data_IF_304285324072
#
_entry.id   IF_304285324072
#
_cell.length_a   1.000
_cell.length_b   1.000
_cell.length_c   1.000
_cell.angle_alpha   90.00
_cell.angle_beta   90.00
_cell.angle_gamma   90.00
#
_symmetry.space_group_name_H-M   'P 1'
#
loop_
_entity.id
_entity.type
_entity.pdbx_description
1 polymer ?
#
# COMPACT_ATOMS: atom_id res chain seq x y z
N UNK A 1 9.61 50.50 -47.05
CA UNK A 1 8.69 50.24 -47.64
C UNK A 1 8.39 49.15 -48.13
N UNK A 2 8.15 47.95 -48.20
CA UNK A 2 6.48 47.67 -47.34
C UNK A 2 7.04 46.47 -47.29
N UNK A 3 6.60 45.82 -45.72
CA UNK A 3 6.25 44.68 -45.41
C UNK A 3 5.25 43.26 -46.21
N UNK A 4 5.31 42.17 -46.43
CA UNK A 4 5.06 41.28 -46.60
C UNK A 4 5.18 40.01 -45.73
N UNK A 5 4.68 39.61 -44.35
CA UNK A 5 4.63 38.63 -43.59
C UNK A 5 3.86 37.48 -44.45
N UNK A 6 4.34 36.51 -44.99
CA UNK A 6 3.75 35.44 -45.14
C UNK A 6 2.94 34.38 -44.00
N UNK A 7 1.64 34.97 -43.27
CA UNK A 7 2.05 33.70 -42.47
C UNK A 7 0.96 32.59 -42.64
N UNK A 8 1.74 31.54 -42.16
CA UNK A 8 2.13 29.99 -42.15
C UNK A 8 0.87 30.00 -40.86
N UNK A 9 -0.69 29.28 -41.10
CA UNK A 9 -1.46 28.68 -40.29
C UNK A 9 -1.33 27.69 -40.62
N UNK A 10 -0.49 26.90 -39.08
CA UNK A 10 -0.70 25.70 -38.34
C UNK A 10 -2.19 25.40 -38.43
N UNK A 11 -3.18 24.79 -39.03
CA UNK A 11 -4.26 23.95 -38.25
C UNK A 11 -3.38 22.94 -37.66
N UNK A 12 -3.38 22.56 -36.59
CA UNK A 12 -3.43 21.71 -35.54
C UNK A 12 -4.38 21.36 -35.28
N UNK A 13 -5.01 19.75 -36.26
CA UNK A 13 -6.41 19.04 -36.13
C UNK A 13 -6.03 18.49 -35.10
N UNK A 14 -6.55 18.51 -33.89
CA UNK A 14 -6.66 17.78 -32.99
C UNK A 14 -7.63 16.77 -33.28
N UNK A 15 -7.10 15.45 -33.37
CA UNK A 15 -7.89 14.28 -33.98
C UNK A 15 -8.19 13.61 -31.96
N UNK A 16 -9.74 14.45 -31.63
CA UNK A 16 -10.21 13.48 -30.88
C UNK A 16 -10.73 12.37 -31.33
N UNK A 17 -10.08 11.13 -30.59
CA UNK A 17 -10.26 9.80 -30.92
C UNK A 17 -11.63 9.74 -29.43
N UNK A 18 -12.84 10.03 -30.84
CA UNK A 18 -14.41 9.17 -30.39
C UNK A 18 -14.12 8.16 -29.89
N UNK A 19 -14.01 7.36 -29.06
CA UNK A 19 -14.10 5.88 -28.14
C UNK A 19 -15.84 5.18 -28.48
N UNK A 20 -15.70 4.60 -29.83
CA UNK A 20 -16.51 4.10 -30.65
C UNK A 20 -17.56 3.12 -29.36
N UNK A 21 -18.35 3.32 -28.93
CA UNK A 21 -19.31 2.74 -27.57
C UNK A 21 -19.51 1.11 -28.30
N UNK A 22 -19.15 0.45 -28.47
CA UNK A 22 -19.64 -1.00 -29.11
C UNK A 22 -21.86 -1.16 -28.13
N UNK A 23 -22.27 -2.04 -29.43
CA UNK A 23 -23.52 -2.00 -28.88
C UNK A 23 -23.83 -2.42 -26.97
N UNK A 24 -22.77 -3.00 -26.16
CA UNK A 24 -22.38 -3.93 -25.12
C UNK A 24 -21.96 -3.06 -24.30
N UNK A 25 -21.68 -1.65 -24.52
CA UNK A 25 -21.16 -0.61 -23.56
C UNK A 25 -19.97 -1.47 -22.74
N UNK A 26 -19.40 -1.89 -23.69
CA UNK A 26 -17.75 -2.54 -23.03
C UNK A 26 -16.83 -1.91 -24.30
N UNK A 27 -15.65 -1.59 -23.31
CA UNK A 27 -14.59 -1.11 -24.30
C UNK A 27 -13.55 -1.73 -25.34
N UNK A 28 -13.32 -1.02 -26.70
CA UNK A 28 -12.79 -1.70 -27.50
C UNK A 28 -11.79 -1.89 -26.72
N UNK A 29 -10.82 -1.65 -26.05
CA UNK A 29 -9.61 -2.47 -25.45
C UNK A 29 -9.50 -4.06 -24.59
N UNK A 30 -10.93 -3.50 -23.95
CA UNK A 30 -11.23 -4.46 -22.43
C UNK A 30 -12.00 -5.80 -23.89
N UNK A 31 -12.91 -5.49 -24.64
CA UNK A 31 -13.42 -6.30 -25.78
C UNK A 31 -12.11 -7.18 -26.26
N UNK A 32 -11.30 -6.59 -27.01
CA UNK A 32 -10.05 -7.70 -27.64
C UNK A 32 -9.78 -8.18 -26.77
N UNK A 33 -9.34 -8.48 -25.28
CA UNK A 33 -8.43 -8.44 -24.82
C UNK A 33 -9.17 -9.70 -24.08
N UNK A 34 -10.87 -9.97 -24.12
CA UNK A 34 -11.15 -10.49 -23.49
C UNK A 34 -11.17 -11.81 -24.42
N UNK A 35 -11.52 -11.41 -25.87
CA UNK A 35 -11.69 -12.54 -26.76
C UNK A 35 -10.43 -13.48 -26.64
N UNK A 36 -9.56 -12.85 -26.91
CA UNK A 36 -8.22 -13.66 -26.74
C UNK A 36 -7.89 -14.35 -25.63
N UNK A 37 -8.11 -13.71 -24.37
CA UNK A 37 -8.17 -15.12 -23.10
C UNK A 37 -9.25 -15.93 -22.54
N UNK A 38 -10.67 -15.66 -23.41
CA UNK A 38 -11.91 -16.67 -23.26
C UNK A 38 -11.53 -17.73 -24.09
N UNK A 39 -10.79 -17.73 -25.60
CA UNK A 39 -10.63 -18.66 -26.24
C UNK A 39 -9.25 -19.70 -25.87
N UNK A 40 -8.82 -19.25 -25.14
CA UNK A 40 -7.52 -19.98 -24.40
C UNK A 40 -8.10 -21.20 -22.83
N UNK A 41 -9.07 -20.56 -22.76
CA UNK A 41 -10.06 -20.87 -21.11
C UNK A 41 -10.79 -21.88 -21.18
N UNK A 42 -10.20 -23.14 -20.63
CA UNK A 42 -10.89 -24.30 -20.73
C UNK A 42 -12.28 -24.46 -20.39
N UNK A 43 -12.79 -23.47 -19.58
CA UNK A 43 -14.38 -22.83 -19.39
C UNK A 43 -14.70 -21.95 -19.86
N UNK A 44 -14.68 -21.36 -21.21
CA UNK A 44 -14.94 -20.22 -21.90
C UNK A 44 -16.23 -20.02 -22.06
N UNK A 45 -17.13 -21.07 -22.26
CA UNK A 45 -18.16 -21.42 -22.60
C UNK A 45 -19.32 -20.57 -21.17
N UNK A 46 -18.92 -21.03 -20.26
CA UNK A 46 -19.23 -20.60 -18.92
C UNK A 46 -19.08 -19.03 -18.35
N UNK A 47 -17.94 -19.02 -18.87
CA UNK A 47 -17.43 -17.18 -18.49
C UNK A 47 -18.37 -16.38 -19.94
N UNK A 48 -18.40 -16.87 -20.90
CA UNK A 48 -19.35 -16.04 -21.81
C UNK A 48 -20.71 -15.71 -21.37
N UNK A 49 -21.17 -16.93 -20.73
CA UNK A 49 -22.97 -17.10 -20.11
C UNK A 49 -22.56 -16.14 -18.77
N UNK A 50 -21.97 -16.24 -18.33
CA UNK A 50 -21.60 -15.17 -17.11
C UNK A 50 -21.83 -14.12 -17.49
N UNK A 51 -20.96 -13.43 -18.00
CA UNK A 51 -21.03 -12.06 -18.76
C UNK A 51 -22.42 -11.90 -19.42
N UNK A 52 -23.14 -12.35 -20.59
CA UNK A 52 -24.38 -12.62 -20.85
C UNK A 52 -25.33 -12.13 -19.90
N UNK A 53 -25.61 -13.05 -18.59
CA UNK A 53 -26.35 -13.12 -17.39
C UNK A 53 -25.85 -11.61 -16.60
N UNK A 54 -24.89 -11.19 -16.94
CA UNK A 54 -24.11 -9.65 -15.91
C UNK A 54 -25.01 -8.64 -16.75
N UNK A 55 -25.64 -7.81 -15.42
CA UNK A 55 -26.66 -6.76 -15.57
C UNK A 55 -25.72 -5.71 -16.58
N UNK A 56 -26.42 -5.29 -17.85
CA UNK A 56 -25.83 -4.57 -18.29
C UNK A 56 -24.95 -3.36 -18.44
N UNK A 57 -25.08 -2.87 -17.12
CA UNK A 57 -24.60 -1.29 -16.66
C UNK A 57 -23.10 -2.25 -15.97
N UNK A 58 -23.22 -3.85 -15.82
CA UNK A 58 -21.95 -4.75 -14.83
C UNK A 58 -21.06 -4.92 -16.21
N UNK A 59 -21.54 -5.18 -17.01
CA UNK A 59 -20.83 -5.88 -18.17
C UNK A 59 -19.56 -5.42 -18.23
N UNK A 60 -19.29 -4.25 -18.18
CA UNK A 60 -17.72 -3.56 -18.49
C UNK A 60 -17.01 -4.17 -17.17
N UNK A 61 -17.66 -3.57 -16.16
CA UNK A 61 -16.74 -4.44 -14.72
C UNK A 61 -16.74 -6.00 -15.58
N UNK A 62 -17.35 -6.75 -15.30
CA UNK A 62 -17.20 -8.59 -15.78
C UNK A 62 -16.50 -8.88 -16.70
N UNK A 63 -16.41 -8.02 -18.07
CA UNK A 63 -15.63 -7.92 -18.58
C UNK A 63 -14.19 -7.49 -18.98
N UNK A 64 -14.01 -6.46 -17.80
CA UNK A 64 -12.35 -6.13 -17.61
C UNK A 64 -11.57 -7.11 -16.46
N UNK A 65 -12.35 -7.27 -15.60
CA UNK A 65 -12.20 -8.51 -14.48
C UNK A 65 -11.65 -10.00 -15.32
N UNK A 66 -12.57 -10.42 -16.67
CA UNK A 66 -12.39 -11.92 -16.96
C UNK A 66 -10.98 -11.55 -18.19
N UNK A 67 -11.15 -10.45 -18.15
CA UNK A 67 -10.38 -9.86 -19.47
C UNK A 67 -8.35 -9.80 -19.12
N UNK A 68 -8.26 -9.44 -17.59
CA UNK A 68 -7.50 -9.26 -16.81
C UNK A 68 -6.99 -9.94 -15.61
N UNK A 69 -7.48 -10.75 -15.33
CA UNK A 69 -7.52 -11.94 -14.26
C UNK A 69 -6.62 -12.79 -14.14
N UNK A 70 -5.96 -13.49 -13.44
CA UNK A 70 -4.50 -14.03 -13.37
C UNK A 70 -5.35 -15.80 -14.09
N UNK A 71 -4.67 -16.35 -15.13
CA UNK A 71 -5.44 -17.47 -15.96
C UNK A 71 -6.13 -18.46 -14.51
N UNK A 72 -5.03 -19.18 -13.53
CA UNK A 72 -5.79 -19.68 -12.57
C UNK A 72 -7.06 -19.25 -12.11
N UNK A 73 -6.94 -17.81 -11.66
CA UNK A 73 -8.89 -17.56 -11.30
C UNK A 73 -9.73 -17.86 -12.93
N UNK A 74 -9.34 -17.37 -13.72
CA UNK A 74 -10.20 -17.35 -14.72
C UNK A 74 -10.56 -18.89 -15.06
N UNK A 75 -10.05 -20.11 -14.94
CA UNK A 75 -9.89 -21.07 -15.18
C UNK A 75 -10.09 -22.05 -14.24
N UNK A 76 -10.11 -21.65 -12.46
CA UNK A 76 -10.80 -22.21 -11.77
C UNK A 76 -11.86 -21.75 -10.53
N UNK A 77 -12.06 -20.05 -10.22
CA UNK A 77 -12.75 -19.51 -9.38
C UNK A 77 -14.10 -19.98 -9.84
N UNK A 78 -14.75 -20.11 -8.31
CA UNK A 78 -16.42 -19.83 -8.45
C UNK A 78 -16.84 -18.88 -9.35
N UNK A 79 -17.45 -18.88 -10.52
CA UNK A 79 -18.08 -17.80 -10.80
C UNK A 79 -19.49 -17.02 -10.24
N UNK A 80 -20.25 -17.57 -9.00
CA UNK A 80 -20.84 -17.20 -7.81
C UNK A 80 -19.97 -15.95 -7.29
N UNK A 81 -18.58 -15.80 -7.03
CA UNK A 81 -17.80 -15.50 -6.18
C UNK A 81 -17.63 -13.96 -7.32
N UNK A 82 -16.66 -14.23 -8.61
CA UNK A 82 -17.12 -13.33 -9.48
C UNK A 82 -18.45 -12.70 -9.37
N UNK A 83 -19.59 -12.99 -9.82
CA UNK A 83 -21.12 -12.13 -9.91
C UNK A 83 -21.07 -11.46 -8.89
N UNK A 84 -20.64 -12.14 -7.47
CA UNK A 84 -21.04 -11.37 -6.26
C UNK A 84 -20.05 -9.99 -5.83
N UNK A 85 -19.01 -10.00 -6.42
CA UNK A 85 -17.68 -9.50 -6.70
C UNK A 85 -18.22 -7.85 -7.37
N UNK A 86 -18.50 -8.27 -8.33
CA UNK A 86 -18.71 -7.41 -9.57
C UNK A 86 -20.34 -6.68 -9.39
N UNK A 87 -21.21 -7.22 -9.04
CA UNK A 87 -22.56 -6.98 -8.64
C UNK A 87 -22.07 -5.69 -7.09
N UNK A 88 -21.20 -6.42 -6.19
CA UNK A 88 -20.98 -5.58 -5.12
C UNK A 88 -20.13 -4.16 -5.27
N UNK A 89 -19.19 -4.10 -6.19
CA UNK A 89 -18.20 -3.29 -6.61
C UNK A 89 -19.17 -2.11 -7.42
N UNK A 90 -19.93 -2.35 -8.46
CA UNK A 90 -21.33 -1.90 -9.00
C UNK A 90 -22.17 -1.02 -7.98
N UNK A 91 -22.27 -1.77 -6.76
CA UNK A 91 -23.28 -1.20 -6.15
C UNK A 91 -22.58 0.22 -5.41
N UNK A 92 -21.63 0.14 -4.84
CA UNK A 92 -20.47 0.62 -4.09
C UNK A 92 -20.37 2.21 -4.84
N UNK A 93 -20.00 1.75 -6.63
CA UNK A 93 -20.17 2.75 -7.55
C UNK A 93 -21.41 3.88 -7.82
N UNK A 94 -22.28 2.76 -8.04
CA UNK A 94 -23.72 3.64 -7.88
C UNK A 94 -24.17 4.59 -6.66
N UNK A 95 -24.07 4.08 -5.58
CA UNK A 95 -24.63 4.38 -4.06
C UNK A 95 -23.91 5.80 -3.74
N UNK A 96 -22.43 5.59 -3.39
CA UNK A 96 -21.37 6.65 -3.00
C UNK A 96 -20.91 7.69 -4.00
N UNK A 97 -21.18 9.04 -3.80
CA UNK A 97 -20.80 10.11 -4.86
C UNK A 97 -19.35 9.92 -5.02
N UNK A 98 -18.01 9.55 -4.39
CA UNK A 98 -16.80 9.32 -4.11
C UNK A 98 -16.52 8.25 -5.63
N UNK A 99 -17.13 6.86 -5.08
CA UNK A 99 -16.81 6.27 -5.96
C UNK A 99 -17.61 6.49 -7.53
N UNK A 100 -18.82 7.09 -7.53
CA UNK A 100 -19.66 7.46 -8.77
C UNK A 100 -18.64 8.34 -9.63
N UNK A 101 -17.85 9.46 -8.80
CA UNK A 101 -16.95 10.51 -9.34
C UNK A 101 -15.41 10.16 -10.08
N UNK A 102 -15.03 8.83 -9.51
CA UNK A 102 -13.75 8.07 -9.95
C UNK A 102 -13.79 7.83 -11.58
N UNK A 103 -12.73 8.12 -12.30
CA UNK A 103 -12.59 7.89 -13.43
C UNK A 103 -13.16 5.76 -14.17
N UNK A 104 -13.31 5.76 -14.90
CA UNK A 104 -13.59 4.46 -15.69
C UNK A 104 -12.00 3.20 -15.23
N UNK A 105 -10.97 3.63 -15.73
CA UNK A 105 -9.93 3.24 -15.46
C UNK A 105 -9.44 3.44 -13.81
N UNK A 106 -9.60 4.03 -12.64
CA UNK A 106 -9.20 4.23 -11.43
C UNK A 106 -10.25 2.71 -10.76
N UNK A 107 -11.61 3.12 -11.60
CA UNK A 107 -12.62 2.40 -10.35
C UNK A 107 -12.33 0.78 -10.83
N UNK A 108 -11.88 0.35 -12.18
CA UNK A 108 -11.67 -1.04 -12.83
C UNK A 108 -10.56 -1.35 -11.91
N UNK A 109 -9.61 -0.96 -11.99
CA UNK A 109 -8.18 -1.29 -11.67
C UNK A 109 -8.09 -0.96 -10.11
N UNK A 110 -8.09 -0.51 -9.51
CA UNK A 110 -7.98 0.21 -7.97
C UNK A 110 -9.61 -0.01 -6.90
N UNK A 111 -10.58 -0.45 -7.60
CA UNK A 111 -11.72 -0.49 -6.96
C UNK A 111 -12.38 -2.32 -6.86
N UNK A 112 -12.58 -2.08 -8.40
CA UNK A 112 -13.33 -3.66 -8.70
C UNK A 112 -12.72 -4.52 -8.45
N UNK A 113 -11.12 -5.14 -8.39
CA UNK A 113 -10.59 -6.04 -8.01
C UNK A 113 -11.04 -6.85 -6.83
N UNK A 114 -10.92 -8.03 -7.04
CA UNK A 114 -11.24 -9.47 -5.91
C UNK A 114 -10.13 -9.50 -4.84
N UNK A 115 -9.03 -9.58 -4.95
CA UNK A 115 -7.62 -9.59 -4.27
C UNK A 115 -6.60 -8.67 -4.95
N UNK A 116 -5.41 -8.41 -3.95
CA UNK A 116 -4.53 -7.69 -3.81
C UNK A 116 -3.29 -8.42 -3.88
N UNK A 117 -3.24 -9.78 -3.86
CA UNK A 117 -2.18 -10.52 -4.63
C UNK A 117 -2.22 -12.16 -4.48
N UNK A 118 -1.52 -12.49 -4.08
CA UNK A 118 -2.23 -14.27 -4.15
C UNK A 118 -2.85 -15.10 -3.15
N UNK A 119 -3.77 -14.27 -2.00
CA UNK A 119 -4.59 -14.80 -0.79
C UNK A 119 -5.35 -15.55 -1.68
N UNK A 120 -6.02 -16.25 -0.94
CA UNK A 120 -7.28 -17.26 -1.35
C UNK A 120 -8.03 -16.30 -1.56
N UNK A 121 -8.85 -16.65 -2.62
CA UNK A 121 -10.00 -15.88 -3.23
C UNK A 121 -11.36 -16.18 -2.58
N UNK A 122 -11.90 -15.25 -1.68
CA UNK A 122 -12.87 -15.42 -0.30
C UNK A 122 -13.61 -14.06 -0.80
N UNK A 123 -14.97 -14.95 -0.85
CA UNK A 123 -16.36 -13.99 -0.67
C UNK A 123 -16.60 -12.25 0.91
N UNK A 124 -15.17 -11.96 0.46
CA UNK A 124 -15.14 -10.86 1.50
C UNK A 124 -15.87 -9.25 1.09
N UNK A 125 -16.21 -9.25 -0.42
CA UNK A 125 -16.75 -7.83 -0.69
C UNK A 125 -18.36 -7.68 -0.35
N UNK A 126 -19.16 -8.32 -0.10
CA UNK A 126 -20.31 -8.50 0.16
C UNK A 126 -20.06 -8.47 1.95
N UNK A 127 -19.48 -9.05 2.56
CA UNK A 127 -19.44 -8.84 4.09
C UNK A 127 -19.12 -7.42 4.55
N UNK A 128 -17.97 -7.27 3.73
CA UNK A 128 -16.93 -5.98 3.82
C UNK A 128 -18.11 -4.31 3.82
N UNK A 129 -18.90 -4.54 2.60
CA UNK A 129 -19.64 -3.56 2.12
C UNK A 129 -21.06 -3.62 3.27
N UNK A 130 -21.30 -4.45 3.92
CA UNK A 130 -22.75 -4.97 4.89
C UNK A 130 -22.07 -3.95 6.25
N UNK A 131 -20.57 -4.45 6.71
CA UNK A 131 -19.72 -3.96 7.87
C UNK A 131 -19.51 -2.33 7.41
N UNK A 132 -19.28 -1.69 6.34
CA UNK A 132 -18.49 -0.60 6.32
C UNK A 132 -19.64 0.42 5.70
N UNK A 133 -19.97 -0.10 4.88
CA UNK A 133 -21.22 1.04 4.06
C UNK A 133 -21.94 1.65 4.83
N UNK A 134 -22.88 1.05 6.27
CA UNK A 134 -23.61 1.75 7.37
C UNK A 134 -22.85 3.34 7.43
N UNK A 135 -20.98 2.88 7.92
CA UNK A 135 -20.89 3.68 8.79
C UNK A 135 -20.44 4.90 7.88
N UNK A 136 -20.28 4.88 6.37
CA UNK A 136 -19.38 5.80 5.41
C UNK A 136 -20.72 6.62 4.81
N UNK A 137 -22.19 6.42 5.41
CA UNK A 137 -23.44 6.92 4.58
C UNK A 137 -23.32 8.22 4.84
N UNK A 138 -22.94 9.02 5.77
CA UNK A 138 -23.07 10.49 6.03
C UNK A 138 -21.95 10.99 5.88
N UNK A 139 -20.79 10.15 4.76
CA UNK A 139 -19.57 11.19 4.48
C UNK A 139 -19.99 11.74 3.07
N UNK A 140 -19.23 12.91 2.68
CA UNK A 140 -19.40 13.34 1.36
C UNK A 140 -18.26 13.58 0.62
N UNK A 141 -17.82 12.86 0.81
CA UNK A 141 -16.25 12.62 0.58
C UNK A 141 -15.21 12.02 0.28
N UNK A 142 -14.60 11.48 -0.40
CA UNK A 142 -13.77 10.38 -0.28
C UNK A 142 -12.92 9.79 0.95
N UNK A 143 -12.47 11.55 0.95
CA UNK A 143 -11.32 11.65 2.43
C UNK A 143 -12.34 11.62 3.68
N UNK A 144 -13.26 11.88 3.76
CA UNK A 144 -14.16 11.16 4.61
C UNK A 144 -14.49 9.91 5.33
N UNK A 145 -14.75 9.41 4.13
CA UNK A 145 -14.77 7.77 3.64
C UNK A 145 -13.71 6.86 4.45
N UNK A 146 -12.56 7.46 4.00
CA UNK A 146 -11.40 6.75 3.99
C UNK A 146 -11.22 6.82 5.65
N UNK A 147 -10.98 8.11 6.14
CA UNK A 147 -10.79 8.24 7.67
C UNK A 147 -11.42 7.71 8.23
N UNK A 148 -13.02 7.33 8.29
CA UNK A 148 -13.61 6.44 8.39
C UNK A 148 -13.41 5.14 8.75
N UNK A 149 -13.18 4.31 7.62
CA UNK A 149 -13.30 3.09 7.72
C UNK A 149 -11.37 2.79 8.30
N UNK A 150 -10.87 3.54 7.91
CA UNK A 150 -9.18 3.38 8.48
C UNK A 150 -9.30 3.36 10.20
N UNK A 151 -10.26 4.34 10.23
CA UNK A 151 -10.43 4.73 11.39
C UNK A 151 -10.83 3.11 12.50
N UNK A 152 -11.58 2.93 11.83
CA UNK A 152 -12.55 1.44 12.85
C UNK A 152 -12.32 0.31 12.45
N UNK A 153 -11.54 0.06 11.22
CA UNK A 153 -11.04 -1.55 10.60
C UNK A 153 -10.96 -2.57 12.09
N UNK A 154 -9.75 -2.32 12.79
CA UNK A 154 -9.45 -2.95 13.85
C UNK A 154 -10.47 -3.25 14.81
N UNK A 155 -11.57 -2.40 15.19
CA UNK A 155 -12.43 -2.99 15.91
C UNK A 155 -13.46 -3.36 15.42
N UNK A 156 -14.05 -3.19 13.87
CA UNK A 156 -14.96 -4.13 13.11
C UNK A 156 -14.55 -5.45 12.78
N UNK A 157 -13.48 -5.90 12.51
CA UNK A 157 -12.43 -6.92 12.03
C UNK A 157 -11.92 -7.93 12.83
N UNK A 158 -11.60 -7.31 13.98
CA UNK A 158 -11.32 -8.04 15.02
C UNK A 158 -9.89 -8.56 15.10
N UNK A 159 -8.69 -7.82 13.98
CA UNK A 159 -7.57 -8.79 13.75
C UNK A 159 -6.23 -7.68 14.28
N UNK A 160 -5.59 -8.61 15.22
CA UNK A 160 -4.33 -7.92 15.86
C UNK A 160 -3.19 -8.34 14.60
N UNK A 161 -2.20 -7.46 14.77
CA UNK A 161 -0.55 -7.54 14.15
C UNK A 161 -0.20 -9.15 15.22
N UNK A 162 0.37 -10.16 14.01
CA UNK A 162 1.02 -10.62 14.28
C UNK A 162 2.10 -11.75 13.73
N UNK A 163 2.97 -11.91 14.36
CA UNK A 163 3.99 -12.96 13.09
C UNK A 163 3.84 -14.23 13.34
N UNK A 164 2.97 -15.01 14.46
CA UNK A 164 2.42 -16.49 14.65
C UNK A 164 1.46 -16.51 13.44
N UNK A 165 1.00 -16.01 12.72
CA UNK A 165 0.07 -16.38 11.50
C UNK A 165 0.76 -17.78 11.09
N UNK A 166 -1.08 -18.31 10.60
CA UNK A 166 -0.30 -19.84 9.20
C UNK A 166 0.43 -19.70 8.25
N UNK A 167 -0.47 -18.21 7.84
CA UNK A 167 0.80 -18.00 6.37
C UNK A 167 0.97 -16.69 5.85
N UNK A 168 1.88 -15.87 5.08
CA UNK A 168 1.78 -14.62 5.14
C UNK A 168 0.50 -13.86 4.49
N UNK A 169 0.07 -14.58 3.07
CA UNK A 169 -0.58 -13.82 2.44
C UNK A 169 -2.14 -14.21 2.93
N UNK A 170 -2.37 -13.96 4.35
CA UNK A 170 -3.86 -14.17 4.58
C UNK A 170 -5.07 -13.63 3.77
N UNK A 171 -6.33 -14.44 3.05
CA UNK A 171 -7.01 -13.43 2.87
C UNK A 171 -8.14 -12.99 4.17
N UNK A 172 -8.89 -11.93 3.92
CA UNK A 172 -9.71 -11.38 5.04
C UNK A 172 -10.50 -12.26 5.82
N UNK A 173 -11.09 -13.73 5.29
CA UNK A 173 -11.46 -14.89 6.49
C UNK A 173 -10.79 -15.39 6.96
N UNK A 174 -9.42 -15.39 6.37
CA UNK A 174 -8.34 -16.31 7.38
C UNK A 174 -7.92 -15.42 8.20
N UNK A 175 -7.74 -14.00 7.85
CA UNK A 175 -6.96 -12.93 9.27
C UNK A 175 -8.50 -13.23 10.01
N UNK A 176 -9.62 -12.72 9.62
CA UNK A 176 -10.42 -12.54 10.81
C UNK A 176 -10.48 -13.77 12.05
N UNK A 177 -10.68 -15.13 10.77
CA UNK A 177 -11.07 -16.41 11.75
C UNK A 177 -10.02 -16.55 12.72
N UNK A 178 -8.47 -16.17 12.33
CA UNK A 178 -7.42 -16.28 13.72
C UNK A 178 -7.33 -14.88 14.63
N UNK A 179 -7.78 -13.81 14.28
CA UNK A 179 -8.07 -12.79 14.88
C UNK A 179 -6.43 -12.00 15.28
N UNK A 180 -5.73 -12.46 13.95
CA UNK A 180 -3.96 -12.13 13.54
C UNK A 180 -4.01 -12.40 12.34
N UNK A 181 -2.94 -11.25 11.98
CA UNK A 181 -2.39 -11.38 10.92
C UNK A 181 -0.49 -10.85 11.15
N UNK A 182 0.35 -10.62 9.95
CA UNK A 182 1.32 -9.86 9.77
C UNK A 182 0.71 -8.29 8.90
N UNK A 183 1.99 -7.34 8.46
CA UNK A 183 1.71 -6.21 7.68
C UNK A 183 1.00 -7.15 6.24
N UNK A 184 1.13 -8.13 5.88
CA UNK A 184 0.72 -8.46 4.90
C UNK A 184 -0.81 -8.40 4.52
N UNK A 185 -1.11 -9.38 5.33
CA UNK A 185 -2.76 -9.69 5.70
C UNK A 185 -3.57 -8.50 6.43
N UNK A 186 -2.61 -7.69 6.55
CA UNK A 186 -3.46 -6.26 7.25
C UNK A 186 -3.30 -5.85 6.46
N UNK A 187 -2.78 -5.44 5.75
CA UNK A 187 -2.78 -4.57 4.15
C UNK A 187 -3.83 -5.27 3.36
N UNK A 188 -3.76 -6.42 3.18
CA UNK A 188 -5.08 -6.81 2.79
C UNK A 188 -6.47 -6.77 3.07
N UNK A 189 -6.57 -7.06 4.08
CA UNK A 189 -7.80 -6.20 5.31
C UNK A 189 -7.96 -5.12 5.05
N UNK A 190 -6.93 -3.76 4.88
CA UNK A 190 -7.42 -2.61 4.74
C UNK A 190 -7.78 -2.11 2.92
N UNK A 191 -6.68 -3.10 2.27
CA UNK A 191 -7.69 -2.72 0.77
C UNK A 191 -9.13 -3.15 0.32
N UNK A 192 -9.04 -4.28 0.75
CA UNK A 192 -10.90 -5.21 0.70
C UNK A 192 -11.40 -3.96 1.33
N UNK A 193 -11.08 -3.53 2.51
CA UNK A 193 -12.31 -2.68 3.42
C UNK A 193 -12.59 -1.48 2.81
N UNK A 194 -11.65 -0.84 2.13
CA UNK A 194 -11.98 0.43 1.10
C UNK A 194 -12.50 0.21 -0.08
N UNK A 195 -12.04 -0.75 -0.65
CA UNK A 195 -12.39 -1.46 -1.70
C UNK A 195 -14.27 -1.70 -1.91
N UNK A 196 -13.97 -2.14 -0.48
CA UNK A 196 -15.94 -2.47 -0.12
C UNK A 196 -16.90 -1.46 -0.44
N UNK A 197 -16.02 -0.14 -0.14
CA UNK A 197 -16.82 1.24 -0.18
C UNK A 197 -16.48 1.97 -1.20
N UNK A 198 -15.86 1.50 -2.38
CA UNK A 198 -15.74 2.33 -3.53
C UNK A 198 -14.26 3.46 -3.47
N UNK A 199 -13.51 2.95 -2.13
CA UNK A 199 -12.78 3.78 -2.29
C UNK A 199 -11.29 3.33 -2.87
N UNK A 200 -10.46 3.73 -3.94
CA UNK A 200 -9.52 3.25 -4.60
C UNK A 200 -8.40 2.65 -4.04
N UNK A 201 -7.85 1.78 -3.29
CA UNK A 201 -7.02 1.55 -2.68
C UNK A 201 -5.72 0.05 -3.33
N UNK A 202 -4.43 0.18 -2.94
CA UNK A 202 -4.05 -0.86 -3.95
C UNK A 202 -2.93 -1.54 -2.47
N UNK A 203 -2.48 -2.67 -2.45
CA UNK A 203 -1.39 -2.74 -1.63
C UNK A 203 0.24 -2.55 -2.22
N UNK A 204 1.19 -2.13 -1.64
CA UNK A 204 2.74 -1.59 -1.86
C UNK A 204 3.27 -2.50 -0.89
N UNK A 205 4.54 -2.76 -0.79
CA UNK A 205 5.44 -3.49 -0.09
C UNK A 205 7.11 -3.09 -0.52
N UNK A 206 7.98 -3.55 0.67
CA UNK A 206 9.40 -3.67 0.27
C UNK A 206 9.47 -5.06 0.80
N UNK A 207 10.54 -5.70 -0.04
CA UNK A 207 11.38 -7.02 0.21
C UNK A 207 11.93 -6.76 1.28
N UNK A 208 12.38 -6.10 1.31
CA UNK A 208 13.84 -5.64 2.31
C UNK A 208 13.61 -3.80 2.38
N UNK A 209 13.62 -3.24 3.45
CA UNK A 209 14.85 -1.96 3.40
C UNK A 209 15.63 -1.84 3.55
N UNK A 210 16.23 -1.20 3.46
CA UNK A 210 17.64 -0.68 2.45
C UNK A 210 19.25 -0.91 3.59
N UNK A 211 18.48 -1.60 5.28
CA UNK A 211 19.31 -2.03 5.95
C UNK A 211 18.96 -3.53 6.31
N UNK A 212 18.39 -4.30 5.41
CA UNK A 212 17.57 -6.04 5.22
C UNK A 212 17.22 -6.32 6.83
N UNK A 213 16.79 -5.17 7.39
CA UNK A 213 15.84 -5.53 8.60
C UNK A 213 14.06 -6.21 8.17
N UNK A 214 14.12 -6.61 7.47
CA UNK A 214 12.89 -7.21 6.97
C UNK A 214 11.76 -6.38 5.49
N UNK A 215 10.99 -7.33 5.53
CA UNK A 215 9.61 -6.84 4.51
C UNK A 215 8.85 -5.88 4.97
N UNK A 216 8.35 -4.67 4.41
CA UNK A 216 7.39 -4.81 4.76
C UNK A 216 5.95 -4.38 4.21
N UNK A 217 4.98 -4.18 4.51
CA UNK A 217 3.65 -4.31 3.05
C UNK A 217 2.56 -3.09 4.31
N UNK A 218 1.83 -2.64 3.36
CA UNK A 218 1.12 -1.55 3.69
C UNK A 218 0.08 -1.22 2.61
N UNK A 219 -0.89 -0.42 2.60
CA UNK A 219 -2.01 0.44 1.67
C UNK A 219 -1.51 1.74 1.23
N UNK A 220 -1.68 2.05 -0.41
CA UNK A 220 -2.29 3.22 -0.83
C UNK A 220 -3.49 3.37 -1.53
N UNK A 221 -3.84 4.79 -1.43
CA UNK A 221 -5.35 5.36 -1.84
C UNK A 221 -4.88 6.40 -2.23
N UNK A 222 -6.18 6.14 -3.13
CA UNK A 222 -6.01 7.27 -4.59
C UNK A 222 -6.49 8.35 -4.00
N UNK A 223 -6.31 9.85 -3.90
CA UNK A 223 -7.29 10.75 -3.56
C UNK A 223 -7.06 11.87 -4.16
N UNK A 224 -7.27 12.36 -5.04
CA UNK A 224 -7.41 13.83 -5.85
C UNK A 224 -6.62 13.49 -6.84
N UNK A 225 -6.23 12.65 -7.49
CA UNK A 225 -4.63 12.50 -8.48
C UNK A 225 -3.68 11.87 -8.04
N UNK A 226 -3.56 11.36 -7.13
CA UNK A 226 -2.44 11.10 -6.12
C UNK A 226 -2.62 10.11 -5.58
N UNK A 227 -1.66 9.39 -5.42
CA UNK A 227 -1.33 8.15 -4.24
C UNK A 227 -0.76 8.41 -2.72
N UNK A 228 -1.07 8.17 -2.17
CA UNK A 228 -0.89 8.16 -0.85
C UNK A 228 -0.53 7.27 0.31
N UNK A 229 0.11 7.09 1.14
CA UNK A 229 0.33 5.81 1.80
C UNK A 229 -0.60 5.97 3.48
N UNK A 230 -0.68 4.77 3.63
CA UNK A 230 -1.83 4.40 5.15
C UNK A 230 -1.34 3.32 5.44
N UNK A 231 -1.71 2.75 6.92
CA UNK A 231 -1.33 1.48 7.25
C UNK A 231 -2.95 1.30 8.39
N UNK A 232 -3.07 -0.13 8.53
CA UNK A 232 -4.22 -0.82 8.99
C UNK A 232 -4.83 -0.09 10.24
N UNK A 233 -3.54 0.28 10.94
CA UNK A 233 -3.56 1.11 12.00
C UNK A 233 -2.92 2.44 11.68
N UNK A 234 -4.50 3.14 11.88
CA UNK A 234 -4.27 4.84 11.17
C UNK A 234 -2.89 5.31 11.53
N UNK A 235 -2.31 5.55 10.40
CA UNK A 235 -1.21 7.02 11.08
C UNK A 235 -1.66 8.20 11.16
N UNK A 236 -0.74 9.27 11.84
CA UNK A 236 -1.07 10.32 12.34
C UNK A 236 -1.67 11.52 10.93
N UNK A 237 -1.29 10.82 9.98
CA UNK A 237 -1.51 11.68 8.62
C UNK A 237 -1.55 10.68 7.56
N UNK A 238 -1.75 10.76 6.14
CA UNK A 238 -1.83 10.06 4.82
C UNK A 238 0.15 10.60 5.01
N UNK A 239 0.82 9.84 4.03
CA UNK A 239 2.06 9.74 4.03
C UNK A 239 2.97 10.00 5.30
N UNK A 240 2.40 9.60 6.31
CA UNK A 240 2.89 10.07 7.71
C UNK A 240 3.13 8.91 9.02
N UNK A 241 3.25 7.41 7.95
CA UNK A 241 3.35 6.37 8.59
C UNK A 241 5.09 6.66 9.45
N UNK A 242 5.06 5.41 10.15
CA UNK A 242 6.45 5.26 10.35
C UNK A 242 7.62 4.67 9.74
N UNK A 243 7.89 4.52 8.50
CA UNK A 243 8.49 3.45 7.80
C UNK A 243 8.70 4.67 6.87
N UNK A 244 8.74 6.08 7.08
CA UNK A 244 8.70 7.11 5.55
C UNK A 244 10.06 7.43 5.47
N UNK A 245 10.81 7.72 6.69
CA UNK A 245 12.43 7.60 6.24
C UNK A 245 13.27 6.58 6.25
N UNK A 246 12.80 5.05 6.57
CA UNK A 246 13.10 3.90 5.43
C UNK A 246 12.80 3.91 4.11
N UNK A 247 11.45 4.11 3.88
CA UNK A 247 11.16 4.41 2.57
C UNK A 247 11.77 5.39 1.40
N UNK A 248 12.01 6.58 2.29
CA UNK A 248 12.94 7.62 1.42
C UNK A 248 14.14 6.72 0.78
N UNK A 249 14.43 5.97 1.29
CA UNK A 249 15.63 5.72 1.37
C UNK A 249 16.31 3.72 0.25
N UNK A 250 14.76 4.28 -0.20
CA UNK A 250 14.70 2.75 -1.11
C UNK A 250 15.33 2.90 -2.53
N UNK A 251 16.23 1.86 -3.18
CA UNK A 251 16.26 1.89 -4.37
C UNK A 251 15.59 1.67 -5.58
N UNK A 252 15.43 2.49 -6.53
CA UNK A 252 14.50 2.34 -7.47
C UNK A 252 15.13 1.21 -8.48
N UNK A 253 14.48 0.38 -9.07
CA UNK A 253 14.57 -0.45 -9.48
C UNK A 253 15.10 -2.06 -9.05
N UNK A 254 15.56 -1.70 -7.68
CA UNK A 254 16.13 -3.03 -7.24
C UNK A 254 15.17 -4.12 -6.57
N UNK A 255 15.09 -5.48 -6.94
CA UNK A 255 13.76 -6.71 -6.14
C UNK A 255 13.78 -6.53 -5.06
N UNK A 256 15.08 -6.11 -4.16
CA UNK A 256 14.95 -6.58 -2.32
C UNK A 256 14.78 -5.37 -1.60
N UNK A 257 15.33 -3.93 -2.49
CA UNK A 257 15.22 -2.87 -1.43
C UNK A 257 14.32 -1.79 -2.38
N UNK A 258 13.95 -1.61 -3.44
CA UNK A 258 12.93 -0.98 -4.02
C UNK A 258 11.42 -1.46 -3.63
N UNK A 259 10.56 -0.26 -3.76
CA UNK A 259 9.09 -0.76 -3.32
C UNK A 259 8.22 -0.51 -4.27
N UNK A 260 7.19 -1.51 -4.50
CA UNK A 260 6.32 -1.61 -5.45
C UNK A 260 5.15 -1.31 -5.31
N UNK A 261 4.09 -1.38 -6.09
CA UNK A 261 2.94 -1.51 -5.95
C UNK A 261 2.07 -2.10 -6.70
N UNK A 262 1.35 -2.97 -6.64
CA UNK A 262 0.19 -4.05 -7.06
C UNK A 262 -0.76 -3.07 -8.24
N UNK A 263 -0.64 -4.04 -9.37
CA UNK A 263 -1.88 -3.71 -10.30
C UNK A 263 -2.61 -4.69 -10.69
N UNK A 264 -4.09 -4.49 -11.14
CA UNK A 264 -4.54 -5.83 -11.45
C UNK A 264 -4.41 -6.11 -12.77
N UNK A 265 -4.06 -4.93 -13.91
CA UNK A 265 -3.70 -4.60 -15.21
C UNK A 265 -2.18 -4.93 -15.29
N UNK A 266 -2.21 -5.49 -16.10
CA UNK A 266 -0.21 -5.66 -16.56
C UNK A 266 0.23 -4.80 -16.84
N UNK A 267 1.94 -4.34 -16.10
CA UNK A 267 2.62 -3.20 -16.16
C UNK A 267 3.98 -3.48 -17.00
N UNK A 268 3.89 -4.84 -16.99
CA UNK A 268 4.89 -5.20 -17.50
C UNK A 268 6.16 -5.49 -16.31
N UNK A 269 5.48 -5.49 -14.89
CA UNK A 269 6.75 -6.14 -14.10
C UNK A 269 5.86 -6.19 -13.01
N UNK A 270 6.65 -7.17 -12.22
CA UNK A 270 5.89 -7.77 -10.69
C UNK A 270 6.09 -7.30 -9.18
N UNK A 271 5.39 -8.48 -8.56
CA UNK A 271 5.42 -7.65 -6.95
C UNK A 271 6.31 -8.36 -6.94
N UNK A 272 7.58 -8.28 -5.99
CA UNK A 272 8.37 -9.57 -5.13
C UNK A 272 7.62 -9.86 -4.04
N UNK A 273 7.27 -11.01 -4.32
CA UNK A 273 6.44 -11.68 -3.21
C UNK A 273 7.75 -12.65 -2.10
N UNK A 274 7.74 -12.02 -0.99
CA UNK A 274 8.92 -12.35 -0.16
C UNK A 274 8.30 -14.07 0.35
N UNK A 275 7.12 -14.47 -0.12
CA UNK A 275 6.51 -15.85 0.24
C UNK A 275 6.62 -16.98 -0.36
N UNK A 276 6.66 -16.02 -1.64
CA UNK A 276 6.86 -16.64 -3.14
C UNK A 276 7.66 -16.25 -4.38
N UNK A 277 9.14 -16.17 -3.63
CA UNK A 277 9.96 -15.68 -5.05
C UNK A 277 9.68 -15.58 -6.31
N UNK A 278 9.02 -16.55 -6.77
CA UNK A 278 9.52 -17.40 -7.88
C UNK A 278 7.89 -17.03 -8.73
N UNK A 279 7.13 -16.50 -8.04
CA UNK A 279 5.86 -15.94 -8.65
C UNK A 279 6.26 -14.74 -9.61
N UNK A 280 5.41 -14.35 -10.73
CA UNK A 280 5.30 -13.70 -11.87
C UNK A 280 3.88 -12.81 -11.92
N UNK A 281 3.16 -14.11 -11.00
CA UNK A 281 1.45 -13.57 -11.26
C UNK A 281 0.99 -12.32 -10.80
N UNK A 282 1.37 -11.45 -9.83
CA UNK A 282 1.25 -10.51 -9.47
C UNK A 282 1.84 -8.89 -10.16
N UNK A 283 1.25 -8.42 -10.87
CA UNK A 283 2.00 -7.43 -11.29
C UNK A 283 1.82 -6.34 -10.63
N UNK A 284 3.08 -5.47 -10.91
CA UNK A 284 3.34 -3.90 -10.00
C UNK A 284 4.03 -2.80 -10.74
N UNK A 285 4.06 -2.12 -10.22
CA UNK A 285 4.75 -0.76 -10.63
C UNK A 285 5.83 -0.10 -9.71
N UNK A 286 7.27 -0.40 -9.90
CA UNK A 286 8.19 -0.05 -9.12
C UNK A 286 7.47 1.98 -8.68
N UNK A 287 7.23 2.29 -7.55
CA UNK A 287 7.19 3.25 -6.79
C UNK A 287 8.17 4.08 -5.88
N UNK A 288 9.46 3.57 -5.72
CA UNK A 288 10.35 3.82 -4.77
C UNK A 288 10.55 5.67 -4.70
N UNK A 289 10.86 5.89 -6.49
CA UNK A 289 11.27 7.49 -6.89
C UNK A 289 10.42 8.66 -5.49
N UNK A 290 8.82 7.51 -5.68
CA UNK A 290 7.44 8.08 -5.25
C UNK A 290 7.86 8.72 -3.83
N UNK A 291 8.60 7.65 -3.15
CA UNK A 291 9.04 7.68 -1.88
C UNK A 291 10.29 8.49 -1.17
N UNK A 292 10.87 8.49 -1.82
CA UNK A 292 12.70 9.45 -1.97
C UNK A 292 11.82 10.71 -2.07
N UNK A 293 11.33 10.87 -2.94
CA UNK A 293 10.67 12.29 -3.31
C UNK A 293 9.92 12.90 -2.15
N UNK A 294 8.72 12.00 -1.95
CA UNK A 294 7.86 12.63 -0.89
C UNK A 294 8.63 12.73 0.93
N UNK A 295 9.73 11.63 1.12
CA UNK A 295 10.82 11.92 2.30
C UNK A 295 11.16 13.00 2.62
N UNK A 296 12.08 13.29 0.87
CA UNK A 296 12.68 14.24 0.82
C UNK A 296 11.86 15.80 1.24
N UNK A 297 10.99 15.65 0.32
CA UNK A 297 10.01 17.19 0.55
C UNK A 297 9.78 17.45 1.97
N UNK A 298 9.30 16.07 2.17
CA UNK A 298 9.03 16.66 4.20
C UNK A 298 10.14 16.85 5.11
N UNK A 299 11.09 16.08 4.53
CA UNK A 299 12.46 16.79 5.37
C UNK A 299 12.60 17.58 5.50
N UNK A 300 12.74 18.66 4.03
CA UNK A 300 12.47 19.59 3.81
C UNK A 300 11.71 20.97 4.56
N UNK A 301 10.70 20.33 4.56
CA UNK A 301 9.66 21.84 5.06
C UNK A 301 9.59 21.55 6.65
N UNK A 302 10.68 20.56 7.43
CA UNK A 302 10.77 20.42 8.64
C UNK A 302 11.82 21.38 8.69
N UNK A 303 12.67 21.23 8.11
CA UNK A 303 14.35 21.95 7.81
C UNK A 303 13.80 23.44 8.19
N UNK A 304 12.98 23.66 7.30
CA UNK A 304 13.07 24.57 7.18
C UNK A 304 12.00 25.35 8.32
N UNK A 305 11.21 24.79 9.23
CA UNK A 305 10.62 25.43 10.34
C UNK A 305 11.40 25.44 11.43
N UNK A 306 12.10 24.59 11.70
CA UNK A 306 12.87 24.90 12.76
C UNK A 306 12.54 23.98 14.40
N UNK A 307 11.60 23.06 14.07
CA UNK A 307 10.69 22.09 14.85
C UNK A 307 11.28 20.99 15.03
N UNK A 308 12.25 20.69 14.53
CA UNK A 308 12.78 19.38 15.02
C UNK A 308 14.70 19.19 14.90
N UNK A 309 14.87 18.51 15.53
CA UNK A 309 16.64 17.88 15.75
C UNK A 309 16.29 16.93 15.33
N UNK A 310 17.84 16.54 15.37
CA UNK A 310 18.43 15.49 15.06
C UNK A 310 19.09 14.57 15.63
N UNK A 311 18.06 13.27 16.47
CA UNK A 311 18.69 12.50 17.62
C UNK A 311 19.33 11.54 17.02
N UNK A 312 20.42 10.73 17.66
CA UNK A 312 21.66 9.93 17.27
C UNK A 312 21.06 9.00 18.15
N UNK A 313 20.79 7.33 17.65
CA UNK A 313 20.77 6.33 18.44
C UNK A 313 21.90 5.37 18.12
N UNK A 314 22.54 5.23 19.45
CA UNK A 314 24.06 4.40 19.11
C UNK A 314 23.44 3.06 20.55
N UNK A 315 23.84 1.70 20.05
CA UNK A 315 23.71 0.43 20.58
C UNK A 315 25.23 0.66 20.84
N UNK A 316 25.21 -0.16 22.35
CA UNK A 316 26.67 -0.73 22.78
C UNK A 316 26.74 -2.30 23.58
N UNK A 317 27.50 -2.95 23.69
CA UNK A 317 27.59 -3.90 24.58
C UNK A 317 27.04 -3.50 25.96
N UNK A 318 27.71 -2.66 26.86
CA UNK A 318 27.35 -2.67 27.67
C UNK A 318 27.74 -1.17 28.67
N UNK A 319 27.68 -0.86 29.64
CA UNK A 319 28.05 0.40 30.27
C UNK A 319 29.81 0.83 30.07
N UNK A 320 30.44 -0.63 30.32
CA UNK A 320 32.08 -0.38 30.01
C UNK A 320 32.48 -0.93 29.25
N UNK A 321 31.65 -1.05 28.19
CA UNK A 321 31.79 -0.76 26.74
C UNK A 321 31.37 -0.07 26.13
N UNK A 322 31.62 1.06 26.19
CA UNK A 322 30.39 2.19 24.80
C UNK A 322 31.22 3.73 24.98
N UNK A 323 32.64 3.06 23.97
CA UNK A 323 33.07 4.26 23.71
C UNK A 323 34.04 4.36 21.94
N UNK A 324 33.85 2.67 21.53
CA UNK A 324 34.76 2.34 20.43
C UNK A 324 33.41 1.75 19.73
N UNK A 325 34.30 1.67 18.05
CA UNK A 325 33.20 1.08 17.33
C UNK A 325 33.32 -0.68 17.33
N UNK A 326 34.21 -1.14 18.40
CA UNK A 326 34.39 -2.47 18.35
C UNK A 326 33.04 -2.98 19.55
N UNK A 327 32.99 -1.97 19.99
CA UNK A 327 31.96 -2.03 21.29
C UNK A 327 30.41 -1.55 21.04
N UNK A 328 29.81 -1.48 19.63
CA UNK A 328 28.95 -1.52 19.09
C UNK A 328 28.35 -2.76 18.71
N UNK A 329 26.94 -2.62 19.02
CA UNK A 329 26.43 -3.79 18.42
C UNK A 329 25.34 -3.38 17.18
N UNK A 330 24.74 -4.13 16.72
CA UNK A 330 23.62 -3.89 15.33
C UNK A 330 22.19 -4.43 16.04
N UNK A 331 21.37 -3.73 16.56
CA UNK A 331 20.13 -3.83 17.26
C UNK A 331 18.86 -2.79 15.95
N UNK A 332 18.05 -3.75 15.93
CA UNK A 332 16.37 -2.88 15.54
C UNK A 332 16.12 -2.21 16.77
N UNK A 333 15.91 -0.78 16.56
CA UNK A 333 15.56 0.32 17.43
C UNK A 333 14.23 1.02 16.73
N UNK A 334 13.18 1.14 17.53
CA UNK A 334 11.78 1.58 17.20
C UNK A 334 11.54 2.84 17.83
N UNK A 335 11.08 3.99 17.44
CA UNK A 335 11.11 5.38 18.49
C UNK A 335 9.59 5.51 18.60
N UNK A 336 9.20 6.23 20.03
CA UNK A 336 7.36 6.17 20.09
C UNK A 336 7.49 7.75 20.57
N UNK A 337 5.85 8.18 20.25
CA UNK A 337 5.66 9.32 21.40
C UNK A 337 3.94 9.01 21.29
N UNK A 338 3.82 9.12 23.32
CA UNK A 338 2.24 9.00 22.99
C UNK A 338 1.95 8.07 22.41
N UNK A 339 2.86 6.94 22.20
CA UNK A 339 1.94 5.55 21.96
C UNK A 339 2.47 5.32 20.48
N UNK A 340 2.10 6.75 19.38
CA UNK A 340 2.61 6.21 18.51
C UNK A 340 3.85 5.74 17.94
N UNK A 341 4.36 5.11 17.11
CA UNK A 341 5.75 4.90 16.14
C UNK A 341 5.51 5.83 14.99
N UNK A 342 7.07 6.35 15.62
CA UNK A 342 7.42 7.65 14.22
C UNK A 342 8.64 7.21 13.83
N UNK A 343 9.16 5.97 13.73
CA UNK A 343 10.65 5.59 13.20
C UNK A 343 11.12 4.38 13.77
N UNK A 344 11.78 3.71 13.07
CA UNK A 344 12.74 2.89 13.30
C UNK A 344 13.74 2.79 12.76
N UNK A 345 14.80 1.56 12.35
CA UNK A 345 16.11 1.07 12.07
C UNK A 345 16.78 0.43 12.46
N UNK A 346 18.15 -0.01 12.19
CA UNK A 346 19.17 -0.74 12.56
C UNK A 346 20.60 0.01 12.93
N UNK A 347 21.04 -0.10 14.40
CA UNK A 347 22.24 0.40 14.91
C UNK A 347 23.49 0.13 13.77
N UNK A 348 24.82 0.56 13.46
CA UNK A 348 25.49 0.17 13.35
C UNK A 348 26.62 -0.97 14.33
N UNK A 349 26.83 -1.71 13.63
CA UNK A 349 27.73 -2.77 14.38
C UNK A 349 29.41 -2.47 14.41
N UNK A 350 30.33 -3.42 14.54
CA UNK A 350 31.51 -3.25 15.02
C UNK A 350 32.32 -3.30 13.83
N UNK A 351 31.96 -3.46 12.99
CA UNK A 351 33.01 -3.30 11.60
C UNK A 351 32.72 -1.61 11.16
N UNK A 352 31.76 -0.95 11.57
CA UNK A 352 31.07 0.24 10.66
C UNK A 352 32.16 1.42 11.19
N UNK A 353 32.37 2.62 10.36
CA UNK A 353 32.56 4.28 11.35
C UNK A 353 31.36 4.68 12.12
N UNK A 354 32.63 5.31 13.00
CA UNK A 354 32.07 5.89 13.83
C UNK A 354 30.66 7.06 14.25
N UNK A 355 30.78 7.72 12.43
CA UNK A 355 29.93 8.64 12.19
C UNK A 355 28.46 7.60 11.83
N UNK A 356 28.67 6.37 11.43
CA UNK A 356 27.20 5.87 11.09
C UNK A 356 26.85 5.06 11.93
N UNK A 357 25.72 6.04 12.25
CA UNK A 357 24.67 5.87 13.36
C UNK A 357 23.20 6.10 13.07
N UNK A 358 21.94 5.27 13.60
CA UNK A 358 20.97 5.53 13.37
C UNK A 358 20.58 6.87 14.02
N UNK A 359 20.12 7.27 13.09
CA UNK A 359 19.85 8.92 12.90
C UNK A 359 18.16 9.09 12.87
N UNK A 360 17.65 10.18 13.67
CA UNK A 360 15.96 10.39 13.95
C UNK A 360 15.39 11.91 13.72
N UNK A 361 14.65 12.29 12.77
CA UNK A 361 14.47 13.76 12.71
C UNK A 361 13.22 13.96 13.63
N UNK A 362 13.34 14.47 15.00
CA UNK A 362 12.35 14.47 15.47
C UNK A 362 12.01 16.07 16.34
N UNK A 363 10.47 15.90 16.47
CA UNK A 363 9.87 17.47 16.59
C UNK A 363 10.76 17.51 18.49
N UNK A 364 11.63 19.11 18.66
CA UNK A 364 12.01 19.70 19.59
C UNK A 364 10.30 19.64 21.04
N UNK A 365 11.26 19.56 21.93
CA UNK A 365 10.32 20.13 23.26
C UNK A 365 9.27 18.65 23.66
N UNK A 366 9.42 17.61 23.24
CA UNK A 366 8.86 15.80 23.51
C UNK A 366 9.81 14.81 24.19
N UNK A 367 8.88 13.69 24.90
CA UNK A 367 10.18 12.95 25.07
C UNK A 367 9.56 11.53 24.29
N UNK A 368 10.32 11.10 24.08
CA UNK A 368 10.48 10.01 23.32
C UNK A 368 11.11 8.31 24.13
N UNK A 369 10.19 7.47 23.73
CA UNK A 369 10.59 6.25 24.12
C UNK A 369 11.43 5.32 22.84
N UNK A 370 12.77 4.84 23.03
CA UNK A 370 13.48 4.31 21.66
C UNK A 370 12.87 2.97 22.99
N UNK A 371 12.50 1.87 21.93
CA UNK A 371 11.88 0.15 21.99
C UNK A 371 13.52 -0.77 21.57
N UNK A 372 13.92 -1.36 21.85
CA UNK A 372 14.64 -2.70 21.35
C UNK A 372 14.60 -4.16 22.33
N UNK A 373 14.93 -5.20 21.48
CA UNK A 373 15.51 -6.43 22.21
C UNK A 373 16.28 -6.64 23.01
N UNK A 374 16.71 -6.83 23.91
CA UNK A 374 18.00 -7.40 24.77
C UNK A 374 18.82 -8.70 24.42
N UNK A 375 19.99 -8.82 24.94
CA UNK A 375 20.81 -10.19 24.12
C UNK A 375 19.57 -11.59 25.19
N UNK A 376 18.32 -11.35 25.66
CA UNK A 376 17.59 -11.92 26.12
C UNK A 376 16.42 -12.68 25.54
N UNK A 377 16.28 -11.65 24.70
CA UNK A 377 14.91 -11.40 23.88
C UNK A 377 13.83 -10.76 24.75
N UNK A 378 14.01 -10.16 25.37
CA UNK A 378 12.98 -9.12 26.23
C UNK A 378 13.12 -7.71 25.65
N UNK A 379 12.02 -6.94 25.80
CA UNK A 379 11.52 -6.12 25.42
C UNK A 379 12.62 -4.79 26.31
N UNK A 380 12.87 -4.30 25.55
CA UNK A 380 13.97 -2.98 26.76
C UNK A 380 13.10 -1.34 25.95
N UNK A 381 13.31 -0.46 26.92
CA UNK A 381 13.30 0.80 26.89
C UNK A 381 13.93 2.01 27.03
N UNK A 382 14.67 2.63 26.57
CA UNK A 382 14.75 4.17 26.55
C UNK A 382 14.62 5.28 26.56
N UNK A 383 14.22 5.83 27.61
CA UNK A 383 13.26 7.64 27.35
C UNK A 383 14.69 8.81 27.82
N UNK A 384 13.87 9.33 26.51
CA UNK A 384 14.89 10.76 25.94
C UNK A 384 13.77 11.64 26.02
N UNK A 385 14.39 12.53 26.24
CA UNK A 385 13.84 14.43 26.18
C UNK A 385 14.59 14.66 25.10
N UNK A 386 14.19 15.20 24.39
CA UNK A 386 14.32 16.22 23.12
C UNK A 386 14.23 17.15 23.04
N UNK A 387 15.37 18.21 23.63
CA UNK A 387 15.21 19.58 23.68
C UNK A 387 15.34 20.12 22.51
N UNK A 388 16.06 21.56 21.88
CA UNK A 388 16.68 22.15 20.66
C UNK A 388 17.60 21.35 20.31
N UNK A 389 18.97 21.37 21.34
CA UNK A 389 19.94 20.57 19.97
C UNK A 389 19.93 19.47 20.11
N UNK A 390 21.05 18.87 18.72
CA UNK A 390 21.01 17.36 18.85
C UNK A 390 21.44 16.67 20.17
N UNK A 391 20.80 15.18 20.47
CA UNK A 391 20.99 14.21 21.62
C UNK A 391 21.51 13.18 20.67
N UNK A 392 22.58 12.47 21.76
CA UNK A 392 22.71 10.87 21.27
C UNK A 392 22.17 10.20 22.84
N UNK A 393 21.43 9.72 22.21
CA UNK A 393 20.70 8.15 23.62
C UNK A 393 21.93 6.80 23.22
N UNK A 394 21.78 6.35 24.36
CA UNK A 394 22.27 5.31 23.96
C UNK A 394 21.82 3.71 24.66
N UNK A 395 21.97 3.22 23.64
CA UNK A 395 20.84 1.70 24.49
C UNK A 395 22.52 1.04 24.71
N UNK A 396 22.09 -0.05 25.90
CA UNK A 396 22.54 -0.85 25.80
C UNK A 396 22.09 -2.67 25.90
N UNK A 397 23.00 -3.78 25.21
CA UNK A 397 22.45 -4.83 24.86
C UNK A 397 21.99 -5.46 26.05
N UNK A 398 23.27 -5.91 27.14
CA UNK A 398 23.38 -6.66 27.99
C UNK A 398 22.85 -6.44 29.27
#
# INVERSE_FOLDING_TARGET
MKRTHALMLLFAGVACTVASCTSSGISADSQRQLETVLDDSPRSDSLRVLLKETPRDEQEAMAYLLAWMPQGDRDTMDLALLRENVTYACRARAEFPWAKALPDSIFLNEVLPYASVDEVRDAWRKDFYERFAPRVRGCKTLREALDTVNAIIPQVVGVEYNTLREKTNQSPSESMRQGMASCTGLSILLVDALRSVGIPARFAGTAAWHDNRGNHSWTEVWLDGTWHSTEYYLPPALDGAWFMADAGQSTPGDRIHGIYAVSFRPTGDWFPMVWNEESRDVHAVDVSQRYIDLYGQQTQAILQQDTHTTVTFVMYKDKQHSSNSKDRVEANVDVFCDGVQLGGGRTAGPLQDMNDALKFLLKKNQTYTFVYENARGERTTVESVVGAEPVTVVGYME
#
